data_IF_421063435345
#
_entry.id   IF_421063435345
#
_cell.length_a   1.000
_cell.length_b   1.000
_cell.length_c   1.000
_cell.angle_alpha   90.00
_cell.angle_beta   90.00
_cell.angle_gamma   90.00
#
_symmetry.space_group_name_H-M   'P 1'
#
loop_
_entity.id
_entity.type
_entity.pdbx_description
1 polymer ?
#
# COMPACT_ATOMS: atom_id res chain seq x y z
N UNK A 1 19.53 12.43 7.50
CA UNK A 1 18.54 11.85 6.24
C UNK A 1 18.05 13.30 5.25
N UNK A 2 18.89 14.22 4.37
CA UNK A 2 18.21 15.47 3.81
C UNK A 2 17.45 14.97 2.70
N UNK A 3 16.09 14.82 2.80
CA UNK A 3 15.41 14.87 1.62
C UNK A 3 13.97 13.78 1.63
N UNK A 4 14.01 13.32 2.71
CA UNK A 4 12.93 12.57 2.91
C UNK A 4 11.74 13.35 4.00
N UNK A 5 10.42 13.72 3.54
CA UNK A 5 9.15 14.09 4.55
C UNK A 5 8.69 12.82 4.78
N UNK A 6 8.04 13.31 6.43
CA UNK A 6 7.07 12.59 6.89
C UNK A 6 5.82 13.23 6.71
N UNK A 7 4.21 12.32 7.02
CA UNK A 7 3.18 13.07 6.63
C UNK A 7 2.49 13.19 5.43
N UNK A 8 3.26 12.91 4.32
CA UNK A 8 2.28 13.17 2.72
C UNK A 8 1.85 12.17 2.65
N UNK A 9 0.41 12.40 2.74
CA UNK A 9 -1.03 11.16 2.11
C UNK A 9 -0.44 10.59 0.81
N UNK A 10 -1.15 9.51 1.07
CA UNK A 10 -1.08 8.67 -0.37
C UNK A 10 -1.64 9.19 -1.45
N UNK A 11 -3.10 10.32 -0.95
CA UNK A 11 -3.66 10.60 -1.75
C UNK A 11 -3.14 11.85 -2.88
N UNK A 12 -1.96 12.37 -1.87
CA UNK A 12 -1.41 13.55 -2.07
C UNK A 12 0.10 13.01 -2.81
N UNK A 13 0.61 12.33 -2.34
CA UNK A 13 1.73 12.13 -3.09
C UNK A 13 1.23 11.09 -4.20
N UNK A 14 -0.10 10.28 -4.19
CA UNK A 14 -0.34 9.36 -6.00
C UNK A 14 -1.01 10.98 -6.86
N UNK A 15 -1.75 12.18 -6.23
CA UNK A 15 -2.26 12.93 -7.15
C UNK A 15 -0.87 13.91 -7.74
N UNK A 16 0.43 14.24 -7.40
CA UNK A 16 1.54 15.07 -7.75
C UNK A 16 1.99 14.49 -9.39
N UNK A 17 2.11 15.26 -10.26
CA UNK A 17 2.63 14.83 -11.46
C UNK A 17 3.92 14.42 -11.77
N UNK A 18 4.66 14.28 -10.38
CA UNK A 18 5.72 13.88 -10.47
C UNK A 18 6.03 12.28 -11.05
N UNK A 19 7.11 12.21 -11.60
CA UNK A 19 7.80 11.06 -12.26
C UNK A 19 8.28 9.67 -11.02
N UNK A 20 7.27 9.15 -10.45
CA UNK A 20 7.49 8.03 -9.94
C UNK A 20 8.19 6.47 -11.03
N UNK A 21 8.94 5.85 -9.69
CA UNK A 21 9.11 4.56 -10.90
C UNK A 21 8.31 3.39 -11.10
N UNK A 22 6.78 3.55 -11.05
CA UNK A 22 5.98 2.75 -11.44
C UNK A 22 5.46 3.74 -12.84
N UNK A 23 5.32 5.09 -12.93
CA UNK A 23 5.09 5.92 -14.38
C UNK A 23 6.51 5.38 -15.06
N UNK A 24 7.44 5.89 -14.95
CA UNK A 24 8.51 5.45 -15.27
C UNK A 24 8.37 4.08 -16.26
N UNK A 25 8.18 3.14 -15.16
CA UNK A 25 8.38 1.96 -15.93
C UNK A 25 7.06 1.56 -16.96
N UNK A 26 5.69 2.30 -16.38
CA UNK A 26 4.59 2.16 -17.51
C UNK A 26 4.96 3.01 -18.72
N UNK A 27 5.93 3.98 -18.92
CA UNK A 27 6.52 4.71 -19.91
C UNK A 27 7.18 4.10 -21.19
N UNK A 28 7.86 2.76 -20.49
CA UNK A 28 9.06 1.75 -21.40
C UNK A 28 8.20 0.80 -21.71
N UNK A 29 7.00 0.38 -21.36
CA UNK A 29 6.18 -0.97 -21.29
C UNK A 29 4.67 -0.21 -22.24
N UNK A 30 4.21 0.75 -22.08
CA UNK A 30 3.24 1.70 -23.23
C UNK A 30 3.98 2.62 -23.43
N UNK A 31 2.70 3.30 -23.95
CA UNK A 31 2.63 5.02 -24.82
C UNK A 31 2.28 5.54 -23.61
N UNK A 32 3.36 6.63 -23.96
CA UNK A 32 3.14 8.06 -23.14
C UNK A 32 1.52 8.64 -22.69
N UNK A 33 1.21 8.31 -24.08
CA UNK A 33 -0.44 8.59 -24.36
C UNK A 33 -1.20 7.84 -23.55
N UNK A 34 -1.17 6.66 -23.67
CA UNK A 34 -1.87 5.62 -22.54
C UNK A 34 -1.48 5.95 -20.95
N UNK A 35 -0.20 6.49 -21.04
CA UNK A 35 -0.08 6.56 -19.43
C UNK A 35 -0.51 8.17 -18.89
N UNK A 36 -0.61 9.22 -20.10
CA UNK A 36 -1.33 9.89 -19.18
C UNK A 36 -3.25 9.74 -19.09
N UNK A 37 -3.78 9.08 -20.09
CA UNK A 37 -4.99 8.72 -20.25
C UNK A 37 -5.18 8.18 -18.91
N UNK A 38 -4.81 7.00 -18.36
CA UNK A 38 -5.00 6.31 -17.05
C UNK A 38 -4.82 7.44 -16.07
N UNK A 39 -4.02 8.20 -15.46
CA UNK A 39 -3.26 9.27 -15.10
C UNK A 39 -5.05 10.33 -14.72
N UNK A 40 -5.39 10.63 -16.01
CA UNK A 40 -6.43 11.96 -16.24
C UNK A 40 -7.43 10.64 -15.79
N UNK A 41 -7.53 9.34 -15.94
CA UNK A 41 -8.94 8.74 -15.99
C UNK A 41 -8.86 7.56 -14.46
N UNK A 42 -8.31 7.77 -12.90
CA UNK A 42 -8.14 7.00 -12.73
C UNK A 42 -8.93 5.93 -12.46
N UNK A 43 -8.64 4.97 -11.95
CA UNK A 43 -9.62 3.61 -11.47
C UNK A 43 -9.95 3.68 -10.15
N UNK A 44 -11.54 3.48 -10.36
CA UNK A 44 -12.60 4.12 -9.20
C UNK A 44 -12.58 3.21 -8.42
N UNK A 45 -12.40 1.98 -9.01
CA UNK A 45 -12.16 0.38 -8.25
C UNK A 45 -10.62 -0.28 -8.09
N UNK A 46 -10.15 -0.31 -7.16
CA UNK A 46 -9.27 -1.19 -6.33
C UNK A 46 -9.69 -2.72 -6.44
N UNK A 47 -8.12 -3.67 -6.96
CA UNK A 47 -8.96 -5.02 -7.03
C UNK A 47 -8.37 -5.46 -5.48
N UNK A 48 -8.91 -6.52 -4.51
CA UNK A 48 -9.02 -6.90 -3.80
C UNK A 48 -7.15 -7.11 -3.22
N UNK A 49 -6.50 -7.99 -4.09
CA UNK A 49 -5.21 -7.64 -3.88
C UNK A 49 -4.22 -6.50 -3.44
N UNK A 50 -4.75 -5.33 -4.56
CA UNK A 50 -4.36 -4.10 -3.69
C UNK A 50 -4.53 -3.90 -2.72
N UNK A 51 -5.85 -3.71 -2.25
CA UNK A 51 -6.29 -3.19 -0.65
C UNK A 51 -5.72 -3.96 0.28
N UNK A 52 -5.31 -5.07 -0.44
CA UNK A 52 -4.82 -6.28 1.27
C UNK A 52 -3.40 -5.72 0.95
N UNK A 53 -2.50 -5.79 -0.16
CA UNK A 53 -1.23 -5.19 -0.03
C UNK A 53 -1.51 -3.86 1.31
N UNK A 54 -2.41 -3.03 0.65
CA UNK A 54 -1.99 -1.74 1.18
C UNK A 54 -2.27 -2.13 2.67
N UNK A 55 -3.62 -2.59 3.19
CA UNK A 55 -3.49 -3.02 4.26
C UNK A 55 -2.64 -3.79 5.25
N UNK A 56 -1.63 -4.41 4.59
CA UNK A 56 -0.32 -5.23 4.99
C UNK A 56 0.49 -4.13 5.09
N UNK A 57 0.78 -2.91 4.66
CA UNK A 57 1.86 -2.00 4.84
C UNK A 57 0.99 -1.14 5.68
N UNK A 58 0.05 -0.65 5.78
CA UNK A 58 -0.51 0.02 7.23
C UNK A 58 -0.45 -0.67 8.31
N UNK A 59 -0.14 -1.98 8.46
CA UNK A 59 -0.17 -2.44 9.73
C UNK A 59 1.01 -2.85 10.26
N UNK A 60 2.13 -2.55 9.44
CA UNK A 60 3.53 -3.31 9.57
C UNK A 60 4.06 -1.41 9.49
N UNK A 61 3.76 -0.39 9.03
CA UNK A 61 4.62 0.81 8.74
C UNK A 61 4.02 2.14 9.58
N UNK A 62 2.68 2.15 9.16
CA UNK A 62 1.50 3.52 10.04
C UNK A 62 0.79 2.55 10.48
N UNK A 63 0.59 1.85 11.56
CA UNK A 63 -0.31 1.31 12.12
C UNK A 63 -1.42 2.20 12.88
N UNK A 64 -0.89 3.14 13.23
CA UNK A 64 -2.14 4.41 13.48
C UNK A 64 -2.70 5.42 12.57
N UNK A 65 -2.40 4.63 11.34
CA UNK A 65 -3.39 4.99 10.28
C UNK A 65 -4.43 3.79 9.67
N UNK A 66 -4.35 2.43 10.63
CA UNK A 66 -4.76 1.09 9.99
C UNK A 66 -6.72 1.53 10.17
N UNK A 67 -6.98 2.10 11.36
CA UNK A 67 -8.24 1.95 11.88
C UNK A 67 -9.09 3.35 10.84
N UNK A 68 -8.66 4.40 10.36
CA UNK A 68 -9.09 5.95 9.52
C UNK A 68 -8.98 4.71 7.81
N UNK A 69 -8.02 4.08 7.47
CA UNK A 69 -7.74 3.81 5.64
C UNK A 69 -8.61 2.35 6.19
N UNK A 70 -8.85 1.56 6.80
CA UNK A 70 -9.15 0.44 6.59
C UNK A 70 -10.73 -0.07 7.33
N UNK A 71 -11.40 -1.16 7.45
CA UNK A 71 -12.32 -2.03 7.94
C UNK A 71 -12.27 -2.85 7.71
N UNK A 72 -13.23 -3.82 8.69
CA UNK A 72 -13.58 -5.23 8.54
C UNK A 72 -15.26 -5.33 8.02
N UNK A 73 -15.38 -5.58 6.80
CA UNK A 73 -16.76 -6.25 6.41
C UNK A 73 -17.17 -6.92 7.64
N UNK A 74 -18.34 -6.68 8.40
CA UNK A 74 -19.31 -7.49 9.05
C UNK A 74 -19.69 -8.68 8.09
N UNK A 75 -19.53 -9.47 9.12
CA UNK A 75 -20.22 -10.90 8.43
C UNK A 75 -21.69 -11.20 8.15
N UNK A 76 -22.32 -10.37 9.79
CA UNK A 76 -23.48 -10.45 10.29
C UNK A 76 -24.14 -8.92 10.72
N UNK A 77 -25.02 -8.22 10.58
CA UNK A 77 -25.76 -7.40 11.32
C UNK A 77 -26.94 -7.65 11.66
N UNK A 78 -26.82 -7.59 13.16
CA UNK A 78 -28.00 -7.79 14.01
C UNK A 78 -28.72 -9.47 13.84
N UNK A 79 -27.34 -10.14 13.58
CA UNK A 79 -27.90 -11.65 13.46
C UNK A 79 -28.49 -11.91 11.54
N UNK A 80 -28.60 -10.74 10.99
CA UNK A 80 -28.73 -10.88 9.44
C UNK A 80 -27.49 -10.95 8.09
N UNK A 81 -28.01 -11.51 7.94
CA UNK A 81 -26.64 -12.20 6.40
C UNK A 81 -26.60 -11.25 5.71
N UNK A 82 -25.63 -11.18 4.94
CA UNK A 82 -25.45 -10.01 3.26
C UNK A 82 -26.45 -10.29 3.04
N UNK A 83 -27.29 -11.12 2.68
CA UNK A 83 -27.96 -11.06 1.55
C UNK A 83 -29.60 -10.39 1.81
N UNK A 84 -29.52 -9.81 3.20
CA UNK A 84 -30.95 -9.64 3.55
C UNK A 84 -30.98 -7.55 2.98
N UNK A 85 -31.92 -7.16 2.94
CA UNK A 85 -32.19 -5.98 2.54
C UNK A 85 -31.74 -4.70 3.78
N UNK A 86 -32.03 -5.62 5.03
CA UNK A 86 -31.46 -4.99 6.42
C UNK A 86 -29.59 -4.92 6.21
N UNK A 87 -29.04 -5.43 6.18
CA UNK A 87 -28.15 -5.97 5.95
C UNK A 87 -27.24 -5.10 5.16
N UNK A 88 -27.73 -4.53 3.74
CA UNK A 88 -27.24 -3.85 2.63
C UNK A 88 -27.34 -2.28 2.99
N UNK A 89 -28.20 -2.24 3.48
CA UNK A 89 -29.22 -0.47 3.91
C UNK A 89 -28.33 0.00 4.88
N UNK A 90 -27.67 -0.52 5.94
CA UNK A 90 -27.28 -0.39 7.20
C UNK A 90 -25.39 -0.79 6.87
N UNK A 91 -25.30 -1.44 5.92
CA UNK A 91 -23.65 -1.41 5.59
C UNK A 91 -23.70 -0.17 4.66
N UNK A 92 -24.34 -0.02 3.84
CA UNK A 92 -24.05 1.48 3.08
C UNK A 92 -24.18 2.41 3.89
N UNK A 93 -24.89 2.64 5.34
CA UNK A 93 -25.28 3.63 6.21
C UNK A 93 -23.34 3.28 6.33
N UNK A 94 -22.96 2.41 7.03
CA UNK A 94 -21.27 2.37 7.86
C UNK A 94 -20.44 2.92 6.85
N UNK A 95 -20.53 2.44 5.57
CA UNK A 95 -19.39 3.22 4.46
C UNK A 95 -19.72 4.04 4.31
N UNK A 96 -21.03 4.84 4.68
CA UNK A 96 -21.25 6.75 4.12
C UNK A 96 -20.41 7.48 5.02
N UNK A 97 -20.43 6.84 6.51
CA UNK A 97 -19.93 6.96 7.80
C UNK A 97 -18.63 7.28 8.07
N UNK A 98 -17.86 6.16 7.34
CA UNK A 98 -16.31 5.77 6.34
C UNK A 98 -16.08 5.99 5.15
N UNK A 99 -16.13 6.77 4.60
CA UNK A 99 -16.29 7.13 3.51
C UNK A 99 -14.56 6.44 2.22
N UNK A 100 -13.73 7.21 2.90
CA UNK A 100 -12.17 6.50 2.96
C UNK A 100 -12.13 5.38 3.19
N UNK A 101 -12.53 4.76 4.10
CA UNK A 101 -12.02 3.39 4.45
C UNK A 101 -12.32 2.08 3.36
N UNK A 102 -11.47 1.43 3.07
CA UNK A 102 -11.51 0.51 2.22
C UNK A 102 -11.67 -1.12 3.14
N UNK A 103 -12.60 -1.63 2.68
CA UNK A 103 -13.65 -2.73 2.98
C UNK A 103 -12.92 -4.23 2.82
N UNK A 104 -12.23 -4.96 3.62
CA UNK A 104 -12.03 -6.24 3.53
C UNK A 104 -12.86 -7.10 4.65
N UNK A 105 -12.97 -7.97 3.59
CA UNK A 105 -13.45 -9.53 4.34
C UNK A 105 -12.91 -10.13 5.58
N UNK A 106 -13.30 -10.42 7.00
CA UNK A 106 -12.75 -11.13 7.71
C UNK A 106 -11.58 -12.44 7.69
N UNK A 107 -11.70 -13.06 6.70
CA UNK A 107 -10.40 -13.80 6.17
C UNK A 107 -9.46 -12.99 5.27
N UNK A 108 -9.73 -12.01 4.78
CA UNK A 108 -8.75 -11.32 3.86
C UNK A 108 -7.98 -10.48 5.00
N UNK A 109 -8.54 -9.94 6.29
CA UNK A 109 -7.90 -9.14 7.52
C UNK A 109 -7.13 -9.94 7.79
N UNK A 110 -7.97 -11.08 8.38
CA UNK A 110 -6.88 -12.44 8.99
C UNK A 110 -5.62 -12.53 7.90
N UNK A 111 -5.36 -12.66 6.91
CA UNK A 111 -4.35 -12.91 5.91
C UNK A 111 -2.99 -11.63 6.29
N UNK A 112 -4.13 -10.33 5.91
CA UNK A 112 -3.12 -9.34 6.42
C UNK A 112 -2.23 -9.44 7.83
N UNK A 113 -3.19 -9.88 8.62
CA UNK A 113 -2.56 -10.04 9.91
C UNK A 113 -1.69 -10.70 10.25
N UNK A 114 -1.87 -12.06 9.20
CA UNK A 114 -0.90 -13.39 9.34
C UNK A 114 0.42 -12.55 8.65
N UNK A 115 0.15 -11.85 7.57
CA UNK A 115 1.52 -11.15 6.62
C UNK A 115 2.46 -10.32 7.81
N UNK A 116 1.61 -9.18 8.44
CA UNK A 116 1.99 -8.30 9.33
C UNK A 116 2.51 -9.00 10.27
N UNK A 117 2.36 -10.11 11.07
CA UNK A 117 2.91 -11.08 12.01
C UNK A 117 4.35 -11.84 11.64
N UNK A 118 4.63 -12.09 10.64
CA UNK A 118 5.33 -12.80 10.03
C UNK A 118 6.63 -11.90 9.46
N UNK A 119 6.72 -10.26 8.84
CA UNK A 119 7.94 -9.77 8.80
C UNK A 119 7.73 -8.92 10.27
N UNK A 120 6.53 -8.66 11.27
CA UNK A 120 7.40 -7.96 12.55
C UNK A 120 7.99 -8.85 13.44
N UNK A 121 7.87 -10.07 13.19
CA UNK A 121 8.84 -11.38 13.58
C UNK A 121 9.68 -11.63 13.04
N UNK A 122 10.26 -10.65 11.98
CA UNK A 122 11.29 -11.44 11.18
C UNK A 122 12.49 -10.66 11.86
N UNK A 123 13.77 -11.40 12.49
CA UNK A 123 14.71 -10.83 12.68
C UNK A 123 15.61 -9.73 12.17
N UNK A 124 15.32 -9.67 10.78
CA UNK A 124 16.12 -8.67 9.63
C UNK A 124 15.11 -7.47 9.67
N UNK A 125 13.71 -7.58 9.39
CA UNK A 125 13.10 -6.80 9.88
C UNK A 125 13.31 -5.62 11.15
N UNK A 126 12.81 -6.65 12.05
CA UNK A 126 12.84 -6.17 13.46
C UNK A 126 14.54 -5.08 14.06
N UNK A 127 15.75 -5.44 13.14
CA UNK A 127 17.05 -5.25 13.07
C UNK A 127 17.16 -3.38 12.42
N UNK A 128 16.15 -3.21 11.46
CA UNK A 128 16.19 -2.56 10.63
C UNK A 128 15.18 -1.35 11.34
N UNK A 129 14.12 -1.46 11.92
CA UNK A 129 12.69 -1.05 12.19
C UNK A 129 13.23 -0.53 13.78
N UNK A 130 14.20 -1.09 14.55
CA UNK A 130 14.61 -0.61 15.77
C UNK A 130 15.56 0.54 15.70
N UNK A 131 15.81 1.13 13.88
CA UNK A 131 16.33 2.28 13.95
C UNK A 131 15.86 3.43 14.53
N UNK A 132 15.80 4.50 15.31
CA UNK A 132 15.05 5.45 15.77
C UNK A 132 14.72 6.32 14.67
N UNK A 133 16.03 6.77 13.67
CA UNK A 133 15.77 7.30 13.07
C UNK A 133 15.08 6.83 11.41
N UNK A 134 14.70 5.89 11.43
CA UNK A 134 14.05 5.11 10.73
C UNK A 134 12.81 6.08 9.64
N UNK A 135 12.57 6.18 8.77
CA UNK A 135 11.45 6.96 8.25
C UNK A 135 10.44 5.84 7.44
N UNK A 136 9.24 5.38 7.80
CA UNK A 136 8.48 4.40 7.10
C UNK A 136 7.67 5.59 5.85
N UNK A 137 7.42 5.14 4.93
CA UNK A 137 6.53 5.82 4.21
C UNK A 137 7.02 7.35 3.48
N UNK A 138 8.70 7.71 3.44
CA UNK A 138 9.04 8.77 3.70
C UNK A 138 9.12 9.21 2.41
N UNK A 139 8.39 10.34 1.96
CA UNK A 139 8.43 10.77 0.39
C UNK A 139 9.75 11.84 0.85
N UNK A 140 10.17 11.59 -1.20
CA UNK A 140 11.40 12.20 -1.24
C UNK A 140 10.84 12.97 -2.82
N UNK A 141 11.83 14.09 -3.09
CA UNK A 141 11.59 14.98 -4.28
C UNK A 141 12.87 15.27 -4.76
N UNK A 142 13.09 14.78 -6.32
CA UNK A 142 14.65 15.15 -6.73
C UNK A 142 14.42 15.61 -8.13
N UNK A 143 15.32 15.83 -9.28
CA UNK A 143 15.86 15.93 -10.48
C UNK A 143 16.56 14.58 -11.02
N UNK A 144 16.12 14.08 -12.11
CA UNK A 144 16.74 13.21 -12.68
C UNK A 144 17.16 13.13 -14.48
N UNK A 145 17.60 13.69 -14.72
CA UNK A 145 18.33 13.95 -15.85
C UNK A 145 16.71 15.05 -16.48
N UNK A 146 16.79 16.09 -16.07
CA UNK A 146 15.92 17.20 -15.93
C UNK A 146 14.46 16.81 -15.49
N UNK A 147 13.73 16.03 -15.65
CA UNK A 147 12.86 15.51 -14.99
C UNK A 147 12.86 15.71 -13.19
N UNK A 148 11.44 16.25 -12.81
CA UNK A 148 10.81 15.89 -11.66
C UNK A 148 10.28 14.50 -11.38
N UNK A 149 10.86 14.39 -10.14
CA UNK A 149 10.69 12.88 -9.55
C UNK A 149 10.36 12.68 -8.41
N UNK A 150 9.39 11.85 -8.19
CA UNK A 150 9.16 11.08 -6.37
C UNK A 150 9.29 9.99 -6.44
N UNK A 151 9.78 9.38 -4.97
CA UNK A 151 10.42 8.37 -4.58
C UNK A 151 9.34 8.04 -2.63
N UNK A 152 9.02 7.00 -2.67
CA UNK A 152 8.48 6.77 -1.38
C UNK A 152 9.04 5.06 -1.03
N UNK A 153 10.10 5.17 -0.47
CA UNK A 153 10.46 3.48 0.13
C UNK A 153 9.57 3.46 1.79
N UNK A 154 9.47 2.18 1.16
CA UNK A 154 8.48 1.80 2.56
C UNK A 154 9.14 1.63 3.91
N UNK A 155 10.39 1.45 4.35
CA UNK A 155 11.23 1.79 5.21
C UNK A 155 12.71 2.37 5.24
N UNK A 156 13.01 3.46 5.29
CA UNK A 156 14.32 4.01 4.99
C UNK A 156 14.89 4.33 6.64
N UNK A 157 16.41 3.65 6.41
CA UNK A 157 16.84 3.81 7.84
C UNK A 157 18.37 4.77 7.87
N UNK A 158 18.88 4.82 9.36
CA UNK A 158 20.20 6.43 8.96
C UNK A 158 21.28 5.73 8.10
N UNK A 159 21.24 4.34 8.19
CA UNK A 159 22.49 3.66 7.63
C UNK A 159 22.48 3.73 6.02
N UNK A 160 21.57 4.22 5.60
CA UNK A 160 20.76 4.35 3.81
C UNK A 160 20.47 3.05 3.40
N UNK A 161 19.92 2.21 4.49
CA UNK A 161 19.18 0.83 3.86
C UNK A 161 17.88 1.01 3.80
N UNK A 162 17.53 0.73 2.43
CA UNK A 162 16.31 0.42 1.72
C UNK A 162 15.50 -0.75 2.31
N UNK A 163 14.54 -0.83 3.13
CA UNK A 163 13.31 -2.27 3.01
C UNK A 163 11.99 -1.63 2.04
N UNK A 164 11.79 -2.82 1.19
CA UNK A 164 10.92 -2.64 0.30
C UNK A 164 9.82 -4.03 0.87
N UNK A 165 8.77 -4.07 1.28
CA UNK A 165 7.83 -4.66 1.49
C UNK A 165 6.95 -5.30 0.08
N UNK A 166 6.77 -6.68 0.22
CA UNK A 166 5.56 -7.27 -1.01
C UNK A 166 5.31 -8.35 -0.16
N UNK A 167 3.91 -8.15 -0.80
CA UNK A 167 3.08 -8.95 -0.50
C UNK A 167 2.87 -10.00 -1.63
N UNK A 168 3.02 -11.47 -1.54
CA UNK A 168 3.18 -12.45 -2.58
C UNK A 168 2.32 -13.62 -2.38
N UNK A 169 1.34 -14.85 -3.48
CA UNK A 169 1.17 -15.64 -2.85
C UNK A 169 2.14 -16.75 -2.60
N UNK A 170 3.37 -16.48 -3.26
CA UNK A 170 4.79 -17.47 -2.57
C UNK A 170 5.80 -16.72 -2.37
N UNK A 171 6.20 -16.66 -0.98
CA UNK A 171 7.35 -16.40 -0.18
C UNK A 171 8.49 -17.56 -0.29
N UNK A 172 8.15 -18.48 -0.93
CA UNK A 172 9.74 -19.28 -1.04
C UNK A 172 10.82 -18.62 -1.65
N UNK A 173 11.69 -18.86 -1.60
CA UNK A 173 13.13 -18.52 -2.35
C UNK A 173 12.40 -18.64 -3.33
N UNK A 174 12.10 -19.84 -4.49
CA UNK A 174 11.74 -19.70 -5.55
C UNK A 174 10.82 -18.92 -6.49
N UNK A 175 9.80 -18.84 -5.40
CA UNK A 175 8.79 -17.63 -5.85
C UNK A 175 9.14 -16.09 -5.45
N UNK A 176 10.33 -16.06 -4.82
CA UNK A 176 10.96 -14.94 -5.15
C UNK A 176 11.85 -14.42 -5.99
N UNK A 177 12.39 -15.33 -6.08
CA UNK A 177 13.33 -15.19 -7.64
C UNK A 177 12.63 -15.16 -8.75
N UNK A 178 11.44 -15.88 -8.56
CA UNK A 178 10.30 -15.43 -10.42
C UNK A 178 10.01 -13.88 -9.85
N UNK A 179 9.74 -13.77 -9.13
CA UNK A 179 9.12 -12.25 -8.67
C UNK A 179 9.79 -11.21 -9.08
N UNK A 180 11.07 -11.02 -8.47
CA UNK A 180 12.19 -10.18 -8.85
C UNK A 180 12.97 -9.92 -10.14
N UNK A 181 12.49 -11.53 -11.28
CA UNK A 181 12.78 -11.35 -12.76
C UNK A 181 12.09 -11.19 -13.41
N UNK A 182 10.24 -10.85 -12.18
CA UNK A 182 8.91 -10.50 -13.13
C UNK A 182 8.59 -9.11 -13.40
N UNK A 183 9.35 -8.80 -12.11
CA UNK A 183 9.14 -7.10 -11.63
C UNK A 183 10.06 -6.57 -11.83
N UNK A 184 11.27 -6.84 -11.81
CA UNK A 184 12.36 -5.91 -12.01
C UNK A 184 12.88 -5.31 -10.79
N UNK A 185 12.77 -6.08 -9.53
CA UNK A 185 13.02 -5.35 -8.16
C UNK A 185 14.90 -5.68 -8.16
#
# INVERSE_FOLDING_TARGET
MDGLTKGISNAEYHGSDLLSRSTASALLTTSPQKVRWERDNPLTYKGVPLIMGGCFHSMVLEPECLDVEYAVKPTEIDGKSPLTKYYKETFAEMQAERPDAQWLKADEWKTCLGMAEAVLSNPVYTHYASDVEAIAEGTGYFKYNGADCKVRPDLYTSDGTIIDLKSTQDASEAGFRKSVRSFGY
#
